data_IF_349933850303
#
_entry.id   IF_349933850303
#
_cell.length_a   1.000
_cell.length_b   1.000
_cell.length_c   1.000
_cell.angle_alpha   90.00
_cell.angle_beta   90.00
_cell.angle_gamma   90.00
#
_symmetry.space_group_name_H-M   'P 1'
#
loop_
_entity.id
_entity.type
_entity.pdbx_description
1 polymer ?
#
# COMPACT_ATOMS: atom_id res chain seq x y z
N UNK A 1 -17.54 -47.87 8.25
CA UNK A 1 -18.10 -46.54 8.30
C UNK A 1 -17.72 -45.52 9.49
N UNK A 2 -17.19 -46.50 10.63
CA UNK A 2 -16.62 -45.03 11.35
C UNK A 2 -15.46 -44.35 11.08
N UNK A 3 -14.12 -45.13 10.61
CA UNK A 3 -13.45 -44.76 9.67
C UNK A 3 -13.26 -43.97 8.44
N UNK A 4 -14.38 -43.74 7.77
CA UNK A 4 -15.18 -43.10 6.44
C UNK A 4 -15.40 -42.00 6.74
N UNK A 5 -15.86 -42.06 8.02
CA UNK A 5 -16.84 -40.69 8.48
C UNK A 5 -15.17 -39.31 9.29
N UNK A 6 -14.80 -40.43 10.28
CA UNK A 6 -13.19 -39.18 10.57
C UNK A 6 -12.46 -39.30 9.23
N UNK A 7 -12.22 -39.68 8.18
CA UNK A 7 -11.60 -39.34 6.86
C UNK A 7 -12.07 -37.89 6.41
N UNK A 8 -14.09 -37.86 5.89
CA UNK A 8 -14.42 -37.49 5.73
C UNK A 8 -14.38 -35.64 6.66
N UNK A 9 -14.73 -35.93 8.05
CA UNK A 9 -14.38 -34.73 9.04
C UNK A 9 -13.14 -34.43 8.81
N UNK A 10 -11.83 -35.21 8.34
CA UNK A 10 -10.44 -34.58 8.50
C UNK A 10 -10.59 -33.86 7.16
N UNK A 11 -10.90 -33.99 5.95
CA UNK A 11 -11.17 -33.49 4.45
C UNK A 11 -11.90 -31.89 4.98
N UNK A 12 -13.32 -32.10 5.86
CA UNK A 12 -14.25 -30.57 6.16
C UNK A 12 -13.13 -29.46 7.18
N UNK A 13 -12.01 -30.17 7.86
CA UNK A 13 -11.37 -29.15 9.00
C UNK A 13 -10.48 -28.59 7.57
N UNK A 14 -9.90 -29.18 6.36
CA UNK A 14 -9.01 -28.37 5.76
C UNK A 14 -9.45 -26.92 5.24
N UNK A 15 -10.98 -27.40 4.81
CA UNK A 15 -11.10 -25.86 4.08
C UNK A 15 -11.82 -24.95 5.17
N UNK A 16 -11.14 -25.03 6.51
CA UNK A 16 -11.42 -24.13 7.65
C UNK A 16 -9.99 -23.24 7.68
N UNK A 17 -8.63 -23.73 7.36
CA UNK A 17 -7.63 -22.83 7.03
C UNK A 17 -7.15 -22.03 6.03
N UNK A 18 -7.80 -21.26 5.42
CA UNK A 18 -7.45 -19.97 4.75
C UNK A 18 -7.10 -19.11 5.94
N UNK A 19 -5.65 -18.87 5.91
CA UNK A 19 -4.79 -18.04 6.18
C UNK A 19 -5.72 -16.51 5.45
N UNK A 20 -5.80 -15.50 6.00
CA UNK A 20 -6.05 -14.31 5.74
C UNK A 20 -5.22 -13.18 5.72
N UNK A 21 -5.35 -12.50 4.29
CA UNK A 21 -4.19 -11.62 4.06
C UNK A 21 -4.52 -10.34 4.96
N UNK A 22 -3.21 -9.90 5.76
CA UNK A 22 -3.35 -8.99 6.81
C UNK A 22 -2.46 -7.88 7.06
N UNK A 23 -1.48 -7.83 5.59
CA UNK A 23 -1.07 -6.50 5.17
C UNK A 23 -1.19 -6.35 3.06
N UNK A 24 -1.00 -4.86 3.09
CA UNK A 24 -1.26 -4.48 1.54
C UNK A 24 -2.35 -4.65 1.46
N UNK A 25 -2.94 -5.03 0.70
CA UNK A 25 -4.73 -4.93 -0.20
C UNK A 25 -5.38 -5.76 0.73
N UNK A 26 -6.20 -5.49 1.80
CA UNK A 26 -7.19 -6.30 2.43
C UNK A 26 -8.11 -6.63 2.39
N UNK A 27 -8.69 -5.20 1.64
CA UNK A 27 -10.38 -5.91 0.48
C UNK A 27 -10.35 -4.74 -0.57
N UNK A 28 -10.92 -5.32 -1.48
CA UNK A 28 -11.20 -4.53 -2.72
C UNK A 28 -12.52 -4.41 -3.66
N UNK A 29 -13.20 -3.58 -4.00
CA UNK A 29 -14.50 -3.27 -4.14
C UNK A 29 -14.41 -2.79 -5.03
N UNK A 30 -14.63 -3.25 -6.69
CA UNK A 30 -14.31 -2.77 -7.82
C UNK A 30 -16.14 -1.74 -8.16
N UNK A 31 -16.68 -1.90 -7.02
CA UNK A 31 -18.30 -1.08 -7.63
C UNK A 31 -18.03 0.51 -6.84
N UNK A 32 -17.51 0.34 -6.11
CA UNK A 32 -16.82 1.35 -4.93
C UNK A 32 -15.44 1.84 -5.27
N UNK A 33 -14.95 1.39 -6.76
CA UNK A 33 -13.53 2.12 -6.78
C UNK A 33 -13.50 2.91 -8.39
N UNK A 34 -12.35 3.70 -8.52
CA UNK A 34 -12.02 4.17 -9.11
C UNK A 34 -11.00 3.04 -10.25
N UNK A 35 -11.18 3.18 -11.34
CA UNK A 35 -10.09 2.64 -12.43
C UNK A 35 -8.77 3.81 -11.60
N UNK A 36 -7.61 3.09 -12.01
CA UNK A 36 -6.98 3.85 -12.13
C UNK A 36 -5.33 3.71 -11.14
N UNK A 37 -4.30 4.57 -10.79
CA UNK A 37 -3.48 4.56 -9.98
C UNK A 37 -3.51 5.25 -8.87
N UNK A 38 -3.33 4.90 -7.50
CA UNK A 38 -3.04 5.89 -6.21
C UNK A 38 -1.53 6.83 -6.21
N UNK A 39 -1.72 7.58 -5.74
CA UNK A 39 0.17 8.41 -6.11
C UNK A 39 0.03 8.85 -4.72
N UNK A 40 1.13 7.94 -4.06
CA UNK A 40 1.30 8.17 -2.20
C UNK A 40 2.32 8.56 -2.13
N UNK A 41 2.61 9.80 -1.78
CA UNK A 41 3.89 10.22 -1.03
C UNK A 41 4.21 10.09 0.69
N UNK A 42 4.68 9.19 1.66
CA UNK A 42 4.05 8.77 2.73
C UNK A 42 4.78 9.68 3.31
N UNK A 43 4.58 10.05 4.72
CA UNK A 43 5.02 11.26 5.69
C UNK A 43 5.87 10.20 6.34
N UNK A 44 6.98 11.33 6.55
CA UNK A 44 8.24 10.79 6.45
C UNK A 44 9.33 9.88 5.82
N UNK A 45 8.90 9.19 4.58
CA UNK A 45 9.30 9.07 3.36
C UNK A 45 10.33 9.34 2.56
N UNK A 46 10.97 9.23 1.79
CA UNK A 46 11.54 10.04 0.99
C UNK A 46 11.09 9.56 -0.28
N UNK A 47 10.59 8.25 -0.77
CA UNK A 47 10.15 7.67 -1.63
C UNK A 47 8.58 8.27 -1.64
N UNK A 48 7.87 8.28 -3.39
CA UNK A 48 6.65 8.42 -3.91
C UNK A 48 6.56 7.26 -4.34
N UNK A 49 5.48 6.52 -4.65
CA UNK A 49 5.11 5.37 -5.00
C UNK A 49 3.85 5.32 -5.76
N UNK A 50 3.79 4.85 -7.31
CA UNK A 50 2.23 4.82 -7.38
C UNK A 50 1.89 3.43 -7.67
N UNK A 51 0.68 3.30 -7.02
CA UNK A 51 0.05 2.15 -6.48
C UNK A 51 -1.22 1.70 -7.33
N UNK A 52 -1.33 0.41 -7.92
CA UNK A 52 -2.75 0.06 -8.49
C UNK A 52 -3.77 -0.30 -7.96
N UNK A 53 -4.85 -0.68 -8.11
CA UNK A 53 -5.75 -1.21 -7.20
C UNK A 53 -5.83 -2.84 -6.67
N UNK A 54 -4.98 -3.38 -7.40
CA UNK A 54 -4.37 -4.68 -6.34
C UNK A 54 -3.71 -4.81 -5.66
N UNK A 55 -3.11 -3.12 -5.37
CA UNK A 55 -2.37 -2.64 -4.13
C UNK A 55 -0.66 -3.09 -4.61
N UNK A 56 -0.50 -3.48 -5.88
CA UNK A 56 1.23 -3.26 -6.03
C UNK A 56 1.76 -2.12 -6.36
N UNK A 57 2.90 -2.31 -6.11
CA UNK A 57 3.81 -0.57 -6.34
C UNK A 57 4.02 -1.16 -7.97
N UNK A 58 3.55 -0.21 -8.85
CA UNK A 58 4.09 -0.53 -9.88
C UNK A 58 5.06 0.63 -10.66
N UNK A 59 5.13 1.70 -9.50
CA UNK A 59 6.14 2.59 -10.15
C UNK A 59 6.76 3.32 -8.69
N UNK A 60 8.14 3.36 -8.70
CA UNK A 60 8.60 4.40 -7.50
C UNK A 60 9.71 5.18 -7.68
N UNK A 61 9.63 6.23 -6.90
CA UNK A 61 11.09 7.03 -6.98
C UNK A 61 11.30 7.58 -5.84
N UNK A 62 12.32 6.81 -5.85
CA UNK A 62 13.59 6.86 -4.47
C UNK A 62 14.34 8.34 -4.20
N UNK A 63 14.05 8.61 -2.92
CA UNK A 63 14.88 9.72 -2.34
C UNK A 63 15.36 9.33 -0.99
N UNK A 64 16.95 9.46 -0.81
CA UNK A 64 17.60 9.00 0.19
C UNK A 64 18.08 10.71 1.14
N UNK A 65 17.78 11.32 0.72
CA UNK A 65 18.23 12.82 1.23
C UNK A 65 16.93 13.52 1.77
N UNK A 66 15.87 13.88 1.08
CA UNK A 66 15.29 13.83 1.49
C UNK A 66 13.38 13.68 1.78
N UNK A 67 13.08 14.22 2.72
CA UNK A 67 11.52 13.63 2.94
C UNK A 67 10.53 14.35 2.77
N UNK A 68 9.38 14.26 2.73
CA UNK A 68 8.15 14.91 2.19
C UNK A 68 7.47 16.53 2.64
N UNK A 69 7.75 17.00 1.12
CA UNK A 69 6.78 18.39 1.93
C UNK A 69 5.46 18.30 1.54
N UNK A 70 4.81 17.47 1.58
CA UNK A 70 3.47 16.72 1.63
C UNK A 70 2.61 17.40 -0.04
N UNK A 71 3.30 17.19 -0.60
CA UNK A 71 2.37 17.55 -1.88
C UNK A 71 3.44 16.75 -2.96
N UNK A 72 2.99 15.82 -3.77
CA UNK A 72 3.13 14.90 -5.20
C UNK A 72 2.47 15.24 -6.17
N UNK A 73 2.51 15.44 -7.45
CA UNK A 73 2.00 15.40 -8.61
C UNK A 73 2.58 14.89 -9.79
N UNK A 74 1.45 13.63 -10.01
CA UNK A 74 2.02 13.19 -11.49
C UNK A 74 1.33 13.90 -12.89
N UNK A 75 2.53 14.74 -13.73
CA UNK A 75 1.71 14.78 -14.93
C UNK A 75 1.70 13.83 -16.08
N UNK A 76 0.76 14.66 -17.00
CA UNK A 76 0.58 13.65 -18.03
C UNK A 76 0.87 13.31 -18.97
N UNK A 77 2.27 13.30 -19.14
CA UNK A 77 3.80 13.24 -19.58
C UNK A 77 4.65 12.50 -18.94
N UNK A 78 4.28 11.93 -17.71
CA UNK A 78 4.61 10.77 -16.64
C UNK A 78 5.32 11.56 -15.96
N UNK A 79 6.12 12.82 -15.41
CA UNK A 79 6.96 13.41 -15.17
C UNK A 79 6.34 13.20 -13.54
N UNK A 80 7.25 13.19 -12.60
CA UNK A 80 7.22 13.56 -11.02
C UNK A 80 7.48 15.04 -10.87
N UNK A 81 6.14 15.83 -10.00
CA UNK A 81 6.94 17.21 -9.79
C UNK A 81 6.07 16.74 -7.91
N UNK A 82 7.55 17.22 -7.31
CA UNK A 82 7.69 16.64 -5.54
C UNK A 82 7.97 17.66 -4.73
N UNK A 83 7.05 18.34 -3.69
CA UNK A 83 7.90 19.08 -2.96
C UNK A 83 8.52 18.43 -1.52
N UNK A 84 10.15 18.81 -0.95
CA UNK A 84 10.59 17.75 -0.30
C UNK A 84 11.39 18.76 0.39
N UNK A 85 11.79 18.43 1.79
CA UNK A 85 12.27 19.01 2.82
C UNK A 85 13.17 18.13 3.11
N UNK A 86 14.36 19.08 3.59
CA UNK A 86 15.33 18.40 4.74
C UNK A 86 14.81 17.48 6.09
N UNK A 87 15.82 16.46 6.40
CA UNK A 87 14.95 15.78 7.67
C UNK A 87 14.90 16.72 8.94
N UNK A 88 16.23 17.11 8.63
CA UNK A 88 15.93 18.04 10.34
C UNK A 88 15.31 19.35 10.06
N UNK A 89 14.39 19.99 9.01
CA UNK A 89 14.08 21.32 8.78
C UNK A 89 12.57 21.41 9.42
N UNK A 90 12.24 19.98 10.42
CA UNK A 90 10.95 20.17 10.86
C UNK A 90 10.83 19.84 12.40
N UNK A 91 12.10 20.10 13.25
CA UNK A 91 12.14 19.82 14.46
C UNK A 91 11.63 20.38 15.63
N UNK A 92 10.99 21.53 14.84
CA UNK A 92 10.16 22.43 15.34
C UNK A 92 8.73 22.73 15.07
N UNK A 93 8.41 22.01 13.77
CA UNK A 93 7.15 23.22 13.15
C UNK A 93 6.07 22.09 13.23
N UNK A 94 4.75 22.34 14.27
CA UNK A 94 3.75 21.53 14.77
C UNK A 94 2.86 20.99 13.60
N UNK A 95 3.37 21.09 12.37
CA UNK A 95 2.52 20.62 10.83
C UNK A 95 3.19 19.41 10.70
N UNK A 96 4.18 18.86 11.02
CA UNK A 96 5.50 17.16 11.14
C UNK A 96 5.55 16.78 12.35
N UNK A 97 5.07 17.22 14.00
CA UNK A 97 5.25 16.58 15.12
C UNK A 97 4.06 15.44 15.06
#
# INVERSE_FOLDING_TARGET
MKRFVLFLGLLFGFTLLYSQNTVGLVSYDEEESYEGYNLLYPHNQGSVFLINNCGEVVQEWPDEEFVPGNVAYLAPDGKLVKCKRLPTSAVNDPIWA
#
